data_IF_792513518159
#
_entry.id   IF_792513518159
#
_cell.length_a   1.000
_cell.length_b   1.000
_cell.length_c   1.000
_cell.angle_alpha   90.00
_cell.angle_beta   90.00
_cell.angle_gamma   90.00
#
_symmetry.space_group_name_H-M   'P 1'
#
loop_
_entity.id
_entity.type
_entity.pdbx_description
1 polymer ?
#
# COMPACT_ATOMS: atom_id res chain seq x y z
N UNK A 1 9.74 3.63 -3.13
CA UNK A 1 9.95 5.00 -1.44
C UNK A 1 8.48 5.59 -1.74
N UNK A 2 7.52 6.28 -1.24
CA UNK A 2 6.32 7.18 -0.81
C UNK A 2 6.96 8.00 -0.33
N UNK A 3 6.21 9.60 -0.49
CA UNK A 3 6.27 10.62 0.66
C UNK A 3 5.31 11.82 0.12
N UNK A 4 4.61 11.77 0.80
CA UNK A 4 3.34 13.24 0.81
C UNK A 4 4.23 14.39 1.45
N UNK A 5 3.47 15.40 0.81
CA UNK A 5 3.23 17.11 1.29
C UNK A 5 2.21 17.09 1.88
N UNK A 6 2.33 18.10 3.08
CA UNK A 6 1.52 18.43 3.84
C UNK A 6 1.75 19.32 5.11
N UNK A 7 1.06 20.01 5.68
CA UNK A 7 1.17 20.95 6.76
C UNK A 7 1.57 20.37 7.66
N UNK A 8 0.74 20.08 8.88
CA UNK A 8 0.86 19.55 10.10
C UNK A 8 0.46 18.06 10.11
N UNK A 9 -0.85 17.79 9.24
CA UNK A 9 -1.01 15.78 9.11
C UNK A 9 -0.69 15.88 7.45
N UNK A 10 -0.81 14.51 6.75
CA UNK A 10 -1.12 14.01 5.47
C UNK A 10 -2.22 14.22 5.51
N UNK A 11 -2.85 14.39 4.55
CA UNK A 11 -4.21 14.52 3.80
C UNK A 11 -3.90 13.75 2.58
N UNK A 12 -3.15 13.64 1.71
CA UNK A 12 -2.71 12.59 0.11
C UNK A 12 -2.99 11.07 0.88
N UNK A 13 -3.11 10.56 -0.40
CA UNK A 13 -3.17 8.95 -0.35
C UNK A 13 -2.09 8.75 -0.90
N UNK A 14 -1.25 7.85 -0.83
CA UNK A 14 -0.29 7.30 -2.03
C UNK A 14 -0.01 5.58 -1.35
N UNK A 15 0.05 4.91 -2.74
CA UNK A 15 0.43 3.10 -2.98
C UNK A 15 0.66 2.68 -3.99
N UNK A 16 0.60 1.45 -3.86
CA UNK A 16 0.93 1.12 -5.25
C UNK A 16 0.22 -0.46 -5.34
N UNK A 17 -0.71 -0.46 -6.75
CA UNK A 17 -1.07 -1.50 -7.14
C UNK A 17 -0.28 -3.09 -6.83
N UNK A 18 -0.82 -4.46 -7.03
CA UNK A 18 -0.19 -5.74 -7.18
C UNK A 18 -1.74 -6.71 -7.22
N UNK A 19 -1.31 -7.64 -8.45
CA UNK A 19 -2.42 -7.81 -8.81
C UNK A 19 -4.19 -7.73 -8.59
N UNK A 20 -4.20 -6.54 -9.13
CA UNK A 20 -5.97 -5.95 -8.92
C UNK A 20 -5.75 -5.34 -7.29
N UNK A 21 -5.06 -6.18 -6.42
CA UNK A 21 -5.05 -5.31 -4.59
C UNK A 21 -4.32 -3.52 -5.08
N UNK A 22 -4.81 -3.20 -4.10
CA UNK A 22 -4.63 -1.73 -3.50
C UNK A 22 -4.06 -1.66 -2.41
N UNK A 23 -2.91 -1.30 -2.19
CA UNK A 23 -1.93 -1.23 -1.03
C UNK A 23 -1.84 0.18 -0.46
N UNK A 24 -2.17 0.62 0.10
CA UNK A 24 -2.58 2.24 0.30
C UNK A 24 -2.60 3.11 1.57
N UNK A 25 -1.26 3.66 1.78
CA UNK A 25 -1.35 4.38 2.64
C UNK A 25 -2.73 5.23 2.58
N UNK A 26 -3.34 5.74 3.62
CA UNK A 26 -4.43 7.04 3.28
C UNK A 26 -4.33 8.03 4.38
N UNK A 27 -4.01 9.27 3.86
CA UNK A 27 -3.36 10.22 5.28
C UNK A 27 -4.37 10.89 6.09
N UNK A 28 -5.80 11.08 5.69
CA UNK A 28 -6.40 11.35 6.65
C UNK A 28 -7.20 10.35 7.82
N UNK A 29 -7.17 9.17 6.98
CA UNK A 29 -7.25 8.48 8.17
C UNK A 29 -6.40 7.63 9.42
N UNK A 30 -5.07 7.77 8.59
CA UNK A 30 -3.85 7.33 8.92
C UNK A 30 -3.74 5.92 9.53
N UNK A 31 -4.04 5.05 8.13
CA UNK A 31 -3.82 3.70 7.99
C UNK A 31 -2.92 3.47 6.72
N UNK A 32 -3.06 2.11 6.72
CA UNK A 32 -2.51 1.20 5.67
C UNK A 32 -3.59 0.18 5.00
N UNK A 33 -4.11 0.36 4.47
CA UNK A 33 -5.01 -0.51 3.43
C UNK A 33 -4.88 -1.20 3.13
N UNK A 34 -5.51 -2.43 2.29
CA UNK A 34 -5.30 -3.29 1.26
C UNK A 34 -7.17 -3.34 0.95
N UNK A 35 -7.35 -2.96 -0.22
CA UNK A 35 -8.88 -2.93 -1.16
C UNK A 35 -8.23 -3.35 -2.52
N UNK A 36 -9.67 -3.97 -3.14
CA UNK A 36 -10.50 -4.33 -4.43
C UNK A 36 -11.59 -3.61 -4.75
N UNK A 37 -11.67 -3.83 -5.68
CA UNK A 37 -13.20 -3.48 -6.45
C UNK A 37 -14.18 -4.63 -6.69
N UNK A 38 -13.22 -5.40 -6.65
CA UNK A 38 -13.67 -7.10 -7.01
C UNK A 38 -13.72 -7.49 -5.96
N UNK A 39 -14.83 -8.13 -5.68
CA UNK A 39 -15.29 -9.12 -4.09
C UNK A 39 -15.47 -7.87 -3.04
N UNK A 40 -14.71 -6.91 -3.40
CA UNK A 40 -15.05 -5.76 -1.71
C UNK A 40 -14.33 -5.89 -0.77
N UNK A 41 -12.92 -6.53 -1.21
CA UNK A 41 -12.17 -6.67 -0.33
C UNK A 41 -11.77 -5.30 0.36
N UNK A 42 -11.69 -5.15 1.38
CA UNK A 42 -11.12 -4.07 1.57
C UNK A 42 -11.09 -3.96 3.47
N UNK A 43 -9.75 -3.84 3.84
CA UNK A 43 -9.22 -4.41 5.49
C UNK A 43 -7.88 -3.24 5.52
N UNK A 44 -8.18 -2.71 6.66
CA UNK A 44 -7.51 -1.89 7.05
C UNK A 44 -6.36 -2.04 8.15
N UNK A 45 -5.20 -1.66 8.94
CA UNK A 45 -4.73 -1.49 10.68
C UNK A 45 -4.00 -0.07 10.20
N UNK A 46 -3.92 0.53 11.69
CA UNK A 46 -3.65 2.06 11.92
C UNK A 46 -2.33 2.32 11.59
N UNK A 47 -1.58 3.06 10.86
CA UNK A 47 -0.39 3.56 10.32
C UNK A 47 -0.17 4.63 10.44
N UNK A 48 0.38 5.73 11.69
CA UNK A 48 0.73 6.53 11.57
C UNK A 48 1.91 6.83 10.86
N UNK A 49 2.07 8.15 10.24
CA UNK A 49 3.10 8.57 9.20
C UNK A 49 2.46 9.92 8.88
N UNK A 50 3.87 10.93 8.49
CA UNK A 50 4.36 12.36 8.85
C UNK A 50 3.96 12.58 7.37
N UNK A 51 4.14 13.91 7.10
CA UNK A 51 4.41 14.43 5.74
C UNK A 51 5.58 15.11 5.47
N UNK A 52 6.19 15.20 4.41
CA UNK A 52 7.56 15.60 3.90
C UNK A 52 8.46 14.07 4.40
N UNK A 53 8.27 13.26 4.77
CA UNK A 53 8.75 12.17 4.90
C UNK A 53 8.82 10.89 4.11
N UNK A 54 9.80 10.44 3.84
CA UNK A 54 10.05 9.04 3.30
C UNK A 54 9.79 7.71 3.65
N UNK A 55 9.24 6.64 3.13
CA UNK A 55 9.15 5.64 3.62
C UNK A 55 8.91 4.72 2.72
N UNK A 56 9.30 3.68 3.33
CA UNK A 56 9.10 2.32 2.15
C UNK A 56 7.92 1.72 2.14
N UNK A 57 7.40 0.99 1.17
CA UNK A 57 5.69 0.83 1.02
C UNK A 57 6.45 -0.69 0.17
N UNK A 58 6.07 -1.83 0.66
CA UNK A 58 6.21 -3.14 0.07
C UNK A 58 5.02 -3.65 0.29
N UNK A 59 4.71 -4.74 -0.87
CA UNK A 59 3.25 -5.71 -0.86
C UNK A 59 3.90 -7.08 -1.11
N UNK A 60 3.02 -8.02 -1.06
CA UNK A 60 3.52 -9.27 -1.90
C UNK A 60 1.75 -10.11 -1.54
N UNK A 61 1.89 -10.87 -2.74
CA UNK A 61 0.72 -11.21 -2.85
C UNK A 61 1.05 -13.31 -3.42
N UNK A 62 0.71 -14.13 -2.56
CA UNK A 62 0.85 -15.68 -3.10
C UNK A 62 -0.94 -16.44 -3.15
N UNK A 63 -0.44 -16.89 -4.07
CA UNK A 63 -1.79 -17.49 -4.48
C UNK A 63 -1.46 -18.87 -4.63
N UNK A 64 -2.20 -19.90 -3.69
CA UNK A 64 -2.30 -21.18 -3.59
C UNK A 64 -3.23 -22.16 -4.38
N UNK A 65 -2.87 -23.23 -4.47
CA UNK A 65 -3.09 -24.05 -6.05
C UNK A 65 -4.86 -24.32 -5.77
N UNK A 66 -5.65 -23.94 -4.78
CA UNK A 66 -6.93 -24.08 -4.79
C UNK A 66 -7.64 -22.56 -5.15
N UNK A 67 -6.77 -21.53 -5.57
CA UNK A 67 -7.02 -20.12 -6.20
C UNK A 67 -7.22 -19.14 -5.02
N UNK A 68 -6.98 -19.73 -3.58
CA UNK A 68 -6.84 -18.99 -2.26
C UNK A 68 -5.41 -18.09 -2.37
N UNK A 69 -5.54 -16.60 -2.07
CA UNK A 69 -4.57 -15.84 -1.74
C UNK A 69 -4.52 -15.16 -0.17
N UNK A 70 -3.10 -15.01 -0.29
CA UNK A 70 -2.75 -13.81 1.19
C UNK A 70 -2.08 -12.73 0.77
N UNK A 71 -2.52 -11.51 0.67
CA UNK A 71 -2.16 -10.15 0.29
C UNK A 71 -1.26 -9.46 1.44
N UNK A 72 -0.22 -9.28 1.13
CA UNK A 72 1.06 -9.10 2.09
C UNK A 72 0.64 -7.64 2.02
N UNK A 73 0.92 -6.71 3.43
CA UNK A 73 1.67 -4.85 3.48
C UNK A 73 2.22 -5.28 4.30
N UNK A 74 3.76 -3.84 3.98
CA UNK A 74 4.32 -3.21 4.87
C UNK A 74 4.65 -2.10 4.91
N UNK A 75 4.68 -1.04 5.77
CA UNK A 75 5.38 -0.01 5.86
C UNK A 75 6.56 0.46 6.78
N UNK A 76 7.75 1.09 6.25
CA UNK A 76 8.30 1.67 7.53
C UNK A 76 9.14 2.84 6.86
N UNK A 77 9.63 3.65 7.83
CA UNK A 77 10.18 4.96 7.69
C UNK A 77 11.57 4.76 6.79
N UNK A 78 12.05 4.98 5.68
CA UNK A 78 12.80 4.89 4.59
C UNK A 78 14.35 5.05 5.65
N UNK A 79 15.49 4.42 5.65
CA UNK A 79 16.64 4.27 6.77
C UNK A 79 16.55 3.72 7.66
N UNK A 80 15.10 3.51 8.50
CA UNK A 80 15.00 2.03 9.15
C UNK A 80 15.60 0.84 8.47
N UNK A 81 15.67 -0.24 9.91
CA UNK A 81 15.55 -1.40 8.71
C UNK A 81 14.36 -1.98 8.36
N UNK A 82 14.38 -3.03 7.57
CA UNK A 82 12.90 -3.77 7.04
C UNK A 82 12.77 -4.05 8.61
N UNK A 83 11.01 -4.39 8.89
CA UNK A 83 10.30 -5.27 10.07
C UNK A 83 10.26 -6.39 8.90
N UNK A 84 10.58 -7.72 10.14
CA UNK A 84 10.69 -8.70 9.93
C UNK A 84 8.66 -9.12 9.52
N UNK A 85 8.04 -8.76 10.53
CA UNK A 85 6.54 -8.61 10.65
C UNK A 85 5.71 -7.94 9.26
N UNK A 86 5.09 -8.85 8.61
CA UNK A 86 4.05 -7.83 7.64
C UNK A 86 3.24 -7.00 8.66
N UNK A 87 2.71 -5.88 8.59
CA UNK A 87 2.02 -4.19 8.96
C UNK A 87 0.39 -5.61 8.85
N UNK A 88 0.32 -5.55 7.53
CA UNK A 88 -1.02 -6.24 7.63
C UNK A 88 -1.17 -7.43 6.73
N UNK A 89 -1.90 -8.41 6.89
CA UNK A 89 -1.89 -9.93 5.86
C UNK A 89 -3.42 -10.27 5.70
N UNK A 90 -3.79 -10.01 4.43
CA UNK A 90 -5.51 -10.30 4.10
C UNK A 90 -5.37 -11.80 3.36
N UNK A 91 -6.12 -12.64 3.83
CA UNK A 91 -6.85 -13.62 3.24
C UNK A 91 -7.90 -13.59 2.14
N UNK A 92 -7.59 -13.67 1.47
CA UNK A 92 -8.88 -13.74 0.04
C UNK A 92 -9.32 -15.08 -0.49
N UNK A 93 -10.50 -15.70 -0.52
CA UNK A 93 -10.65 -17.05 -0.78
C UNK A 93 -10.52 -17.17 -2.35
N UNK A 94 -11.09 -16.20 -2.84
CA UNK A 94 -11.40 -16.07 -4.63
C UNK A 94 -10.09 -15.23 -5.04
N UNK A 95 -8.82 -15.60 -4.85
CA UNK A 95 -7.86 -14.07 -5.05
C UNK A 95 -7.62 -14.54 -6.69
N UNK A 96 -7.51 -12.72 -7.24
CA UNK A 96 -7.43 -12.18 -8.66
C UNK A 96 -5.73 -13.07 -8.15
N UNK A 97 -5.39 -14.30 -9.95
CA UNK A 97 -4.55 -14.33 -10.75
C UNK A 97 -3.81 -13.84 -11.62
N UNK A 98 -3.97 -12.65 -11.73
CA UNK A 98 -3.61 -11.82 -12.81
C UNK A 98 -3.28 -10.22 -12.36
N UNK A 99 -2.79 -9.39 -12.66
CA UNK A 99 -3.11 -7.74 -12.52
C UNK A 99 -1.52 -7.16 -13.17
N UNK A 100 -1.71 -6.40 -13.64
CA UNK A 100 -0.88 -5.46 -13.69
C UNK A 100 -0.20 -4.90 -12.74
N UNK A 101 1.03 -4.42 -12.11
CA UNK A 101 1.70 -4.03 -10.98
C UNK A 101 1.31 -2.16 -11.46
N UNK A 102 0.84 -1.50 -10.89
CA UNK A 102 1.08 -0.26 -10.93
C UNK A 102 1.22 0.91 -9.90
N UNK A 103 0.86 2.09 -9.59
CA UNK A 103 1.03 3.24 -8.79
C UNK A 103 -0.19 3.95 -8.56
N UNK A 104 -0.25 4.56 -7.04
CA UNK A 104 -1.62 4.99 -6.77
C UNK A 104 -0.78 6.25 -6.51
N UNK A 105 -1.79 7.39 -6.47
CA UNK A 105 -1.43 8.62 -6.48
C UNK A 105 -2.74 9.95 -5.97
N UNK A 106 -3.34 10.03 -4.69
CA UNK A 106 -4.56 11.47 -5.23
C UNK A 106 -3.71 12.33 -3.94
N UNK A 107 -3.75 13.44 -4.11
CA UNK A 107 -4.09 14.98 -3.61
C UNK A 107 -5.15 15.76 -3.72
N UNK A 108 -5.61 15.47 -2.13
CA UNK A 108 -7.83 16.56 -2.38
C UNK A 108 -7.34 17.90 -2.55
N UNK A 109 -7.85 18.63 -3.77
CA UNK A 109 -7.66 19.63 -3.97
C UNK A 109 -6.76 20.17 -4.86
N UNK A 110 -6.03 19.22 -4.99
CA UNK A 110 -4.29 19.59 -5.91
C UNK A 110 -3.49 20.62 -5.15
N UNK A 111 -3.68 20.61 -3.62
CA UNK A 111 -2.90 21.27 -3.10
C UNK A 111 -1.75 20.72 -2.41
N UNK A 112 -1.38 19.23 -2.56
CA UNK A 112 -0.45 18.84 -1.81
C UNK A 112 0.37 17.64 -3.14
N UNK A 113 1.75 17.44 -3.54
CA UNK A 113 1.78 16.66 -3.97
C UNK A 113 2.33 15.05 -3.32
N UNK A 114 2.03 14.16 -4.13
CA UNK A 114 2.63 13.01 -3.85
C UNK A 114 4.14 12.60 -4.95
N UNK A 115 4.75 11.89 -4.01
CA UNK A 115 5.84 11.53 -4.64
C UNK A 115 6.34 10.15 -4.01
N UNK A 116 7.08 9.69 -5.60
CA UNK A 116 7.41 8.40 -5.70
C UNK A 116 8.63 8.37 -6.17
N UNK A 117 9.43 6.79 -5.23
CA UNK A 117 10.62 6.81 -6.18
C UNK A 117 11.41 4.91 -5.96
N UNK A 118 12.29 4.66 -6.72
CA UNK A 118 12.85 3.65 -6.07
C UNK A 118 11.53 2.27 -6.34
N UNK A 119 11.17 2.17 -7.84
CA UNK A 119 10.06 1.37 -7.75
C UNK A 119 10.71 -0.37 -8.14
N UNK A 120 10.44 -1.01 -7.71
CA UNK A 120 10.74 -2.49 -8.19
C UNK A 120 9.47 -3.49 -7.93
N UNK A 121 9.88 -4.45 -9.04
CA UNK A 121 8.85 -5.37 -9.17
C UNK A 121 9.34 -6.50 -9.18
N UNK A 122 9.34 -8.22 -8.34
CA UNK A 122 9.85 -9.20 -8.47
C UNK A 122 8.73 -10.21 -8.64
N UNK A 123 9.63 -11.55 -9.58
CA UNK A 123 8.16 -12.73 -9.23
C UNK A 123 8.29 -13.32 -7.84
N UNK A 124 7.51 -13.85 -7.69
CA UNK A 124 7.45 -14.94 -6.00
C UNK A 124 8.52 -15.97 -6.59
#
# INVERSE_FOLDING_TARGET
DVMTDGSRRVKGNIGVMNQRYFITLVGNQQILEVSSNHERVKVSVPFRWSPKKWYRLKSRVDIAADGSGIIRAKAWPKGEPEPKAWTLEVKHKNAHKKGAPGIIGFSPQSLFRVYMDNISIKNN
#
